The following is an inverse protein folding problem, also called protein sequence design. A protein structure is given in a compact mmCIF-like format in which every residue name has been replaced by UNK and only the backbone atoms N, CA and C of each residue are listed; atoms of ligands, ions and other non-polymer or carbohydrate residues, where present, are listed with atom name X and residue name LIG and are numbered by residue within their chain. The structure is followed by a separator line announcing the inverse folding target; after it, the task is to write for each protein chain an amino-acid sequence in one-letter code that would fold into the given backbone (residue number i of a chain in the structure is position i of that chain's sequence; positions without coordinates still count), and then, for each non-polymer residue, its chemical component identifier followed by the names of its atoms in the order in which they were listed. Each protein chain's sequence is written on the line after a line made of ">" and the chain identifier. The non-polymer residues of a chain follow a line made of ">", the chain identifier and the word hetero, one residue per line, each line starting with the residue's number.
data_IF_872435210746
#
_entry.id   IF_872435210746
#
_cell.length_a   1.000
_cell.length_b   1.000
_cell.length_c   1.000
_cell.angle_alpha   90.00
_cell.angle_beta   90.00
_cell.angle_gamma   90.00
#
_symmetry.space_group_name_H-M   'P 1'
#
loop_
_entity.id
_entity.type
_entity.pdbx_description
1 polymer ?
2 non-polymer ?
3 water ?
#
# COMPACT_ATOMS: atom_id res chain seq x y z
N UNK A 52 16.79 -3.87 -23.86
CA UNK A 52 15.54 -3.19 -23.37
C UNK A 52 15.71 -1.65 -23.44
N UNK A 53 14.70 -0.93 -23.93
CA UNK A 53 14.78 0.53 -23.97
C UNK A 53 14.33 1.11 -22.65
N UNK A 54 15.13 1.98 -22.07
CA UNK A 54 14.74 2.55 -20.78
C UNK A 54 13.57 3.51 -20.98
N UNK A 55 12.61 3.43 -20.07
CA UNK A 55 11.50 4.35 -20.04
C UNK A 55 11.64 5.29 -18.86
N UNK A 56 11.85 6.62 -19.13
CA UNK A 56 12.08 7.60 -18.10
C UNK A 56 10.87 7.81 -17.18
N UNK A 57 9.68 7.46 -17.68
CA UNK A 57 8.46 7.58 -16.87
C UNK A 57 8.12 6.28 -16.07
N UNK A 58 9.09 5.43 -15.89
CA UNK A 58 8.90 4.13 -15.31
C UNK A 58 9.89 4.15 -14.12
N UNK A 59 9.38 4.11 -12.90
CA UNK A 59 10.20 4.21 -11.68
C UNK A 59 10.11 2.95 -10.84
N UNK A 60 11.28 2.38 -10.51
CA UNK A 60 11.41 1.30 -9.52
C UNK A 60 11.73 1.86 -8.14
N UNK A 61 10.98 1.42 -7.13
CA UNK A 61 11.31 1.68 -5.74
C UNK A 61 11.90 0.44 -5.09
N UNK A 62 13.15 0.55 -4.67
CA UNK A 62 13.88 -0.52 -3.99
C UNK A 62 14.16 -0.17 -2.52
N UNK A 63 14.35 -1.22 -1.73
CA UNK A 63 14.87 -1.11 -0.35
C UNK A 63 16.13 -1.99 -0.25
N UNK A 64 17.19 -1.45 0.34
CA UNK A 64 18.44 -2.23 0.49
C UNK A 64 18.79 -2.41 1.96
N UNK A 65 19.68 -3.36 2.26
CA UNK A 65 20.21 -3.57 3.62
C UNK A 65 19.13 -3.65 4.72
N UNK A 66 18.03 -4.34 4.43
CA UNK A 66 16.93 -4.44 5.38
C UNK A 66 17.42 -4.75 6.79
N UNK A 67 18.65 -5.25 6.89
CA UNK A 67 19.23 -5.60 8.19
C UNK A 67 20.34 -4.63 8.58
N UNK A 68 20.18 -3.36 8.23
CA UNK A 68 21.19 -2.35 8.51
C UNK A 68 22.18 -2.84 9.57
N UNK A 69 22.31 -2.05 10.62
CA UNK A 69 23.23 -2.37 11.72
C UNK A 69 22.62 -2.08 13.08
N UNK A 70 22.22 -0.84 13.29
CA UNK A 70 21.65 -0.42 14.57
C UNK A 70 20.69 0.75 14.36
N UNK A 71 19.42 0.55 14.69
CA UNK A 71 18.95 -0.71 15.24
C UNK A 71 17.58 -1.06 14.66
N UNK A 72 17.56 -1.57 13.44
CA UNK A 72 16.29 -1.86 12.76
C UNK A 72 16.34 -3.15 11.95
N UNK A 73 15.39 -4.04 12.21
CA UNK A 73 14.40 -3.77 13.24
C UNK A 73 13.11 -3.23 12.63
N UNK A 74 11.96 -3.75 13.08
CA UNK A 74 10.66 -3.26 12.62
C UNK A 74 10.42 -1.84 13.13
N UNK A 75 11.18 -1.45 14.14
CA UNK A 75 11.08 -0.11 14.72
C UNK A 75 10.83 0.95 13.65
N UNK A 76 11.78 1.12 12.74
CA UNK A 76 11.68 2.15 11.70
C UNK A 76 11.61 1.56 10.30
N UNK A 77 11.51 0.24 10.20
CA UNK A 77 11.39 -0.43 8.90
C UNK A 77 9.98 -0.32 8.31
N UNK A 78 8.96 -0.54 9.14
CA UNK A 78 7.60 -0.30 8.68
C UNK A 78 7.32 1.19 8.34
N UNK A 79 8.09 2.10 8.90
CA UNK A 79 8.06 3.50 8.55
C UNK A 79 8.53 3.71 7.08
N UNK A 80 9.73 3.23 6.77
CA UNK A 80 10.28 3.29 5.42
C UNK A 80 9.38 2.57 4.42
N UNK A 81 8.84 1.45 4.84
CA UNK A 81 7.87 0.73 4.00
C UNK A 81 6.62 1.55 3.68
N UNK A 82 6.06 2.20 4.70
CA UNK A 82 4.90 3.04 4.52
C UNK A 82 5.15 4.24 3.62
N UNK A 83 6.32 4.85 3.73
CA UNK A 83 6.67 6.06 2.95
C UNK A 83 6.82 5.64 1.50
N UNK A 84 7.60 4.58 1.32
CA UNK A 84 7.76 3.90 0.05
C UNK A 84 6.43 3.58 -0.64
N UNK A 85 5.55 2.82 0.02
CA UNK A 85 4.20 2.53 -0.56
C UNK A 85 3.43 3.87 -0.87
N UNK A 86 3.53 4.85 0.04
CA UNK A 86 2.77 6.08 -0.17
C UNK A 86 3.28 6.81 -1.44
N UNK A 87 4.58 6.86 -1.59
CA UNK A 87 5.19 7.46 -2.78
C UNK A 87 4.72 6.76 -4.06
N UNK A 88 4.77 5.42 -4.09
CA UNK A 88 4.45 4.64 -5.25
C UNK A 88 3.04 4.87 -5.69
N UNK A 89 2.13 4.96 -4.74
CA UNK A 89 0.74 4.99 -5.05
C UNK A 89 0.25 6.38 -5.38
N UNK A 90 0.82 7.39 -4.71
CA UNK A 90 0.63 8.77 -5.16
C UNK A 90 1.07 8.97 -6.63
N UNK A 91 2.28 8.54 -7.00
CA UNK A 91 2.77 8.70 -8.38
C UNK A 91 1.88 7.96 -9.35
N UNK A 92 1.62 6.67 -9.07
CA UNK A 92 0.75 5.90 -9.93
C UNK A 92 -0.65 6.51 -10.10
N UNK A 93 -1.20 7.13 -9.06
CA UNK A 93 -2.57 7.62 -9.12
C UNK A 93 -2.64 9.01 -9.77
N UNK A 94 -1.69 9.87 -9.42
CA UNK A 94 -1.80 11.28 -9.71
C UNK A 94 -0.84 11.76 -10.77
N UNK A 95 -0.10 10.88 -11.42
CA UNK A 95 0.82 11.35 -12.47
C UNK A 95 0.78 10.30 -13.56
N UNK A 96 1.54 10.51 -14.62
CA UNK A 96 1.68 9.59 -15.76
C UNK A 96 2.95 8.77 -15.63
N UNK A 97 3.67 8.92 -14.51
CA UNK A 97 4.62 7.86 -14.12
C UNK A 97 3.96 6.50 -13.79
N UNK A 98 4.61 5.42 -14.22
CA UNK A 98 4.27 4.11 -13.73
C UNK A 98 5.32 3.74 -12.67
N UNK A 99 4.84 3.47 -11.46
CA UNK A 99 5.73 3.01 -10.39
C UNK A 99 5.62 1.51 -10.06
N UNK A 100 6.75 0.83 -10.13
CA UNK A 100 6.91 -0.52 -9.62
C UNK A 100 7.51 -0.48 -8.24
N UNK A 101 6.65 -0.76 -7.25
CA UNK A 101 7.06 -0.73 -5.87
C UNK A 101 7.65 -2.11 -5.47
N UNK A 102 8.97 -2.17 -5.38
CA UNK A 102 9.68 -3.45 -5.25
C UNK A 102 10.31 -3.55 -3.87
N UNK A 103 9.77 -2.80 -2.93
CA UNK A 103 10.20 -2.86 -1.55
C UNK A 103 10.17 -4.32 -0.97
N UNK A 104 9.22 -5.13 -1.40
CA UNK A 104 9.01 -6.48 -0.81
C UNK A 104 9.40 -7.56 -1.83
N UNK A 105 10.25 -7.20 -2.78
CA UNK A 105 10.58 -8.11 -3.89
C UNK A 105 12.01 -8.59 -3.74
N UNK A 106 12.21 -9.89 -3.88
CA UNK A 106 13.51 -10.53 -3.72
C UNK A 106 14.37 -10.46 -4.98
N UNK A 107 13.80 -10.87 -6.11
CA UNK A 107 14.53 -10.95 -7.36
C UNK A 107 14.90 -9.57 -7.94
N UNK A 108 16.14 -9.43 -8.38
CA UNK A 108 16.58 -8.23 -9.06
C UNK A 108 16.67 -8.48 -10.56
N UNK A 109 15.52 -8.41 -11.23
CA UNK A 109 15.44 -8.75 -12.65
C UNK A 109 15.68 -7.55 -13.55
N UNK A 110 15.79 -7.80 -14.86
CA UNK A 110 15.97 -6.76 -15.87
C UNK A 110 14.68 -5.99 -16.09
N UNK A 111 14.76 -4.66 -16.04
CA UNK A 111 13.57 -3.81 -16.17
C UNK A 111 13.82 -2.64 -17.08
N UNK A 112 12.73 -2.15 -17.63
CA UNK A 112 12.79 -1.04 -18.50
C UNK A 112 12.76 0.25 -17.70
N UNK A 113 13.08 0.21 -16.42
CA UNK A 113 12.91 1.39 -15.54
C UNK A 113 14.00 2.44 -15.75
N UNK A 114 13.61 3.65 -16.12
CA UNK A 114 14.57 4.74 -16.38
C UNK A 114 15.02 5.46 -15.09
N UNK A 115 14.24 5.31 -14.03
CA UNK A 115 14.59 5.88 -12.76
C UNK A 115 14.49 4.81 -11.63
N UNK A 116 15.39 4.89 -10.65
CA UNK A 116 15.30 4.04 -9.45
C UNK A 116 15.28 4.94 -8.22
N UNK A 117 14.28 4.77 -7.36
CA UNK A 117 14.26 5.42 -6.05
C UNK A 117 14.69 4.37 -5.01
N UNK A 118 15.88 4.56 -4.41
CA UNK A 118 16.45 3.63 -3.43
C UNK A 118 16.33 4.13 -2.01
N UNK A 119 15.77 3.28 -1.14
CA UNK A 119 15.76 3.46 0.31
C UNK A 119 16.77 2.46 0.90
N UNK A 120 17.77 3.01 1.59
CA UNK A 120 18.86 2.21 2.18
C UNK A 120 19.07 2.70 3.59
N UNK A 121 19.28 1.76 4.50
CA UNK A 121 19.56 2.08 5.91
C UNK A 121 21.06 2.12 6.09
N UNK A 122 21.59 3.19 6.69
CA UNK A 122 23.04 3.37 6.81
C UNK A 122 23.43 3.92 8.17
N UNK A 123 24.37 3.23 8.85
CA UNK A 123 24.86 3.69 10.14
C UNK A 123 26.01 4.67 9.99
N UNK A 124 26.11 5.60 10.94
CA UNK A 124 27.16 6.61 10.91
C UNK A 124 28.46 6.01 10.37
N UNK A 125 28.48 4.69 10.24
CA UNK A 125 29.66 3.98 9.74
C UNK A 125 30.86 4.19 10.64
N UNK A 126 31.21 5.45 10.87
CA UNK A 126 32.36 5.79 11.70
C UNK A 126 32.56 4.76 12.81
N UNK A 127 31.54 3.94 13.02
CA UNK A 127 31.61 2.87 14.02
C UNK A 127 31.45 1.52 13.34
N UNK A 128 30.92 1.53 12.11
CA UNK A 128 30.67 0.30 11.37
C UNK A 128 29.23 -0.17 11.54
N UNK A 129 28.59 0.27 12.62
CA UNK A 129 27.21 -0.10 12.89
C UNK A 129 26.65 0.65 14.08
N UNK A 130 25.85 1.69 13.80
CA UNK A 130 25.23 2.49 14.85
C UNK A 130 23.99 3.18 14.30
N UNK A 131 23.21 3.78 15.19
CA UNK A 131 22.00 4.48 14.77
C UNK A 131 21.95 4.61 13.26
N UNK A 132 21.05 3.87 12.63
CA UNK A 132 20.96 3.84 11.18
C UNK A 132 20.16 5.01 10.61
N UNK A 133 20.84 5.90 9.91
CA UNK A 133 20.17 6.94 9.10
C UNK A 133 19.52 6.35 7.81
N UNK A 134 18.46 7.00 7.34
CA UNK A 134 17.73 6.53 6.13
C UNK A 134 18.23 7.25 4.89
N UNK A 135 18.85 6.51 3.99
CA UNK A 135 19.39 7.10 2.77
C UNK A 135 18.42 6.90 1.57
N UNK A 136 18.05 8.00 0.94
CA UNK A 136 17.12 7.97 -0.18
C UNK A 136 17.68 8.67 -1.40
N UNK A 137 17.90 7.88 -2.45
CA UNK A 137 18.47 8.40 -3.70
C UNK A 137 17.55 8.12 -4.88
N UNK A 138 17.32 9.16 -5.68
CA UNK A 138 16.70 8.99 -7.00
C UNK A 138 17.80 9.04 -8.04
N UNK A 139 17.94 7.96 -8.80
CA UNK A 139 18.95 7.83 -9.84
C UNK A 139 18.29 7.78 -11.23
N UNK A 140 18.82 8.55 -12.17
CA UNK A 140 18.45 8.45 -13.58
C UNK A 140 19.30 7.32 -14.19
N UNK A 141 18.69 6.16 -14.49
CA UNK A 141 19.48 5.03 -14.95
C UNK A 141 19.93 5.21 -16.37
N UNK A 142 19.42 6.23 -17.05
CA UNK A 142 19.91 6.50 -18.40
C UNK A 142 21.42 6.88 -18.36
N UNK A 143 21.78 7.85 -17.50
CA UNK A 143 23.20 8.23 -17.28
C UNK A 143 23.82 7.66 -16.03
N UNK A 144 23.01 7.33 -15.03
CA UNK A 144 23.53 6.82 -13.78
C UNK A 144 23.84 7.98 -12.85
N UNK A 145 23.27 9.14 -13.17
CA UNK A 145 23.42 10.31 -12.35
C UNK A 145 22.34 10.42 -11.27
N UNK A 146 22.66 11.15 -10.21
CA UNK A 146 21.82 11.29 -9.05
C UNK A 146 20.98 12.52 -9.15
N UNK A 147 19.67 12.36 -9.15
CA UNK A 147 18.77 13.51 -9.23
C UNK A 147 18.33 13.96 -7.86
N UNK A 148 18.58 13.12 -6.85
CA UNK A 148 18.12 13.41 -5.51
C UNK A 148 18.88 12.53 -4.53
N UNK A 149 19.36 13.16 -3.46
CA UNK A 149 20.12 12.46 -2.43
C UNK A 149 19.80 13.03 -1.07
N UNK A 150 19.05 12.27 -0.29
CA UNK A 150 18.61 12.68 1.03
C UNK A 150 19.13 11.70 2.08
N UNK A 151 19.47 12.26 3.25
CA UNK A 151 19.88 11.45 4.39
C UNK A 151 19.06 11.90 5.58
N UNK A 152 18.31 10.98 6.15
CA UNK A 152 17.38 11.30 7.20
C UNK A 152 17.71 10.50 8.45
N UNK A 153 17.71 11.18 9.61
CA UNK A 153 17.76 10.54 10.92
C UNK A 153 16.36 10.62 11.51
N UNK A 154 15.82 9.51 11.96
CA UNK A 154 14.51 9.48 12.61
C UNK A 154 14.62 10.08 14.01
N UNK A 155 13.54 10.69 14.48
CA UNK A 155 13.52 11.30 15.80
C UNK A 155 12.20 11.06 16.53
N UNK A 156 11.85 11.97 17.43
CA UNK A 156 10.62 11.85 18.20
C UNK A 156 9.43 12.50 17.50
N UNK A 157 9.70 13.56 16.74
CA UNK A 157 8.64 14.29 16.05
C UNK A 157 9.03 14.87 14.71
N UNK A 158 9.75 14.08 13.92
CA UNK A 158 10.13 14.47 12.54
C UNK A 158 9.68 13.50 11.44
N UNK A 159 8.84 12.52 11.79
CA UNK A 159 8.40 11.45 10.89
C UNK A 159 7.57 12.01 9.72
N UNK A 160 6.70 12.94 10.07
CA UNK A 160 5.89 13.67 9.09
C UNK A 160 6.76 14.58 8.22
N UNK A 161 7.69 15.26 8.91
CA UNK A 161 8.64 16.16 8.28
C UNK A 161 9.45 15.45 7.24
N UNK A 162 9.89 14.24 7.57
CA UNK A 162 10.77 13.52 6.70
C UNK A 162 9.97 13.19 5.45
N UNK A 163 8.74 12.75 5.65
CA UNK A 163 7.90 12.32 4.57
C UNK A 163 7.44 13.50 3.68
N UNK A 164 6.98 14.60 4.28
CA UNK A 164 6.60 15.80 3.50
C UNK A 164 7.80 16.38 2.72
N UNK A 165 8.96 16.46 3.36
CA UNK A 165 10.20 16.82 2.67
C UNK A 165 10.52 15.86 1.51
N UNK A 166 10.26 14.56 1.67
CA UNK A 166 10.51 13.63 0.56
C UNK A 166 9.60 13.93 -0.63
N UNK A 167 8.35 14.21 -0.32
CA UNK A 167 7.34 14.44 -1.34
C UNK A 167 7.57 15.75 -2.11
N UNK A 168 7.85 16.81 -1.35
CA UNK A 168 8.19 18.08 -1.96
C UNK A 168 9.45 17.95 -2.85
N UNK A 169 10.44 17.20 -2.36
CA UNK A 169 11.69 17.04 -3.09
C UNK A 169 11.55 16.18 -4.33
N UNK A 170 10.58 15.25 -4.32
CA UNK A 170 10.31 14.40 -5.48
C UNK A 170 9.57 15.19 -6.54
N UNK A 171 8.65 16.01 -6.12
CA UNK A 171 7.96 16.96 -6.97
C UNK A 171 8.93 17.80 -7.84
N UNK A 172 9.95 18.40 -7.22
CA UNK A 172 10.97 19.17 -7.91
C UNK A 172 11.86 18.31 -8.78
N UNK A 173 12.46 17.28 -8.20
CA UNK A 173 13.36 16.46 -9.00
C UNK A 173 12.72 15.81 -10.24
N UNK A 174 11.44 15.48 -10.16
CA UNK A 174 10.73 14.88 -11.28
C UNK A 174 9.93 15.92 -12.12
N UNK A 175 10.09 17.21 -11.79
CA UNK A 175 9.25 18.29 -12.34
C UNK A 175 7.77 17.91 -12.35
N UNK A 176 7.27 17.41 -11.24
CA UNK A 176 5.92 16.85 -11.20
C UNK A 176 5.16 17.53 -10.08
N UNK A 177 4.57 18.70 -10.36
CA UNK A 177 3.81 19.33 -9.27
C UNK A 177 2.72 18.36 -8.85
N UNK A 178 2.25 18.45 -7.61
CA UNK A 178 1.20 17.56 -7.16
C UNK A 178 -0.14 18.27 -7.33
N UNK A 179 -1.16 17.57 -7.88
CA UNK A 179 -2.49 18.10 -8.14
C UNK A 179 -3.22 18.36 -6.83
N UNK A 180 -4.23 19.20 -6.90
CA UNK A 180 -4.99 19.53 -5.71
C UNK A 180 -5.59 18.25 -5.15
N UNK A 181 -5.89 17.32 -6.03
CA UNK A 181 -6.62 16.15 -5.56
C UNK A 181 -5.70 15.29 -4.67
N UNK A 182 -4.43 15.17 -5.06
CA UNK A 182 -3.43 14.53 -4.23
C UNK A 182 -3.20 15.22 -2.87
N UNK A 183 -3.04 16.54 -2.88
CA UNK A 183 -2.91 17.30 -1.64
C UNK A 183 -4.08 17.04 -0.69
N UNK A 184 -5.32 17.18 -1.14
CA UNK A 184 -6.47 16.95 -0.25
C UNK A 184 -6.46 15.47 0.22
N UNK A 185 -6.20 14.55 -0.71
CA UNK A 185 -6.13 13.14 -0.38
C UNK A 185 -5.11 12.84 0.73
N UNK A 186 -3.85 13.22 0.57
CA UNK A 186 -2.84 13.08 1.66
C UNK A 186 -3.25 13.66 2.98
N UNK A 187 -3.87 14.81 2.96
CA UNK A 187 -4.43 15.40 4.19
C UNK A 187 -5.45 14.47 4.88
N UNK A 188 -6.28 13.79 4.09
CA UNK A 188 -7.37 13.02 4.65
C UNK A 188 -6.98 11.61 5.10
N UNK A 189 -5.96 11.07 4.44
CA UNK A 189 -5.55 9.69 4.49
C UNK A 189 -4.43 9.41 5.53
N UNK A 190 -3.80 10.49 6.03
CA UNK A 190 -2.62 10.39 6.91
C UNK A 190 -2.94 11.10 8.20
N UNK A 191 -2.48 10.54 9.35
CA UNK A 191 -2.58 11.29 10.62
C UNK A 191 -1.52 12.40 10.61
N UNK A 192 -1.69 13.44 11.45
CA UNK A 192 -0.79 14.61 11.45
C UNK A 192 0.03 14.75 12.74
N UNK A 193 0.14 13.66 13.46
CA UNK A 193 1.17 13.60 14.49
C UNK A 193 2.04 12.39 14.28
N UNK A 194 3.32 12.57 14.52
CA UNK A 194 4.34 11.54 14.27
C UNK A 194 3.99 10.17 14.86
N UNK A 195 3.60 10.16 16.12
CA UNK A 195 3.30 8.92 16.83
C UNK A 195 2.13 8.15 16.23
N UNK A 196 1.05 8.82 15.87
CA UNK A 196 0.01 8.13 15.08
C UNK A 196 0.49 7.60 13.74
N UNK A 197 1.49 8.26 13.16
CA UNK A 197 1.98 7.86 11.86
C UNK A 197 2.72 6.55 12.00
N UNK A 198 3.59 6.49 13.00
CA UNK A 198 4.32 5.26 13.42
C UNK A 198 3.35 4.10 13.58
N UNK A 199 2.32 4.29 14.39
CA UNK A 199 1.34 3.23 14.67
C UNK A 199 0.53 2.80 13.46
N UNK A 200 0.14 3.79 12.68
CA UNK A 200 -0.65 3.56 11.48
C UNK A 200 0.13 2.77 10.42
N UNK A 201 1.40 3.10 10.22
CA UNK A 201 2.23 2.34 9.28
C UNK A 201 2.59 0.94 9.76
N UNK A 202 2.82 0.79 11.07
CA UNK A 202 2.86 -0.55 11.67
C UNK A 202 1.55 -1.35 11.32
N UNK A 203 0.38 -0.74 11.49
CA UNK A 203 -0.89 -1.38 11.13
C UNK A 203 -0.88 -1.76 9.64
N UNK A 204 -0.42 -0.82 8.79
CA UNK A 204 -0.30 -1.02 7.36
C UNK A 204 0.60 -2.21 7.04
N UNK A 205 1.69 -2.33 7.77
CA UNK A 205 2.59 -3.45 7.60
C UNK A 205 1.90 -4.81 7.91
N UNK A 206 1.07 -4.87 8.96
CA UNK A 206 0.27 -6.07 9.21
C UNK A 206 -0.72 -6.28 8.08
N UNK A 207 -1.31 -5.20 7.55
CA UNK A 207 -2.31 -5.41 6.50
C UNK A 207 -1.62 -6.09 5.29
N UNK A 208 -0.43 -5.63 4.94
CA UNK A 208 0.37 -6.17 3.85
C UNK A 208 0.60 -7.69 3.90
N UNK A 209 0.89 -8.22 5.08
CA UNK A 209 1.11 -9.64 5.24
C UNK A 209 -0.15 -10.43 4.99
N UNK A 210 -1.29 -9.90 5.41
CA UNK A 210 -2.55 -10.41 4.90
C UNK A 210 -3.14 -11.69 5.49
N UNK A 211 -2.37 -12.45 6.29
CA UNK A 211 -2.87 -13.68 6.96
C UNK A 211 -3.82 -13.31 8.14
N UNK A 212 -4.70 -14.22 8.54
CA UNK A 212 -5.67 -13.97 9.60
C UNK A 212 -5.05 -13.31 10.85
N UNK A 213 -3.95 -13.85 11.30
CA UNK A 213 -3.26 -13.38 12.48
C UNK A 213 -2.81 -11.88 12.36
N UNK A 214 -2.20 -11.59 11.23
CA UNK A 214 -1.81 -10.23 10.81
C UNK A 214 -2.98 -9.31 10.74
N UNK A 215 -4.05 -9.76 10.12
CA UNK A 215 -5.23 -8.91 10.10
C UNK A 215 -5.82 -8.66 11.51
N UNK A 216 -5.83 -9.70 12.39
CA UNK A 216 -6.32 -9.46 13.76
C UNK A 216 -5.45 -8.40 14.42
N UNK A 217 -4.15 -8.49 14.24
CA UNK A 217 -3.31 -7.49 14.84
C UNK A 217 -3.53 -6.08 14.19
N UNK A 218 -3.72 -6.00 12.88
CA UNK A 218 -3.96 -4.69 12.24
C UNK A 218 -5.19 -4.11 12.91
N UNK A 219 -6.22 -4.93 13.03
CA UNK A 219 -7.49 -4.53 13.55
C UNK A 219 -7.41 -4.09 14.98
N UNK A 220 -6.64 -4.79 15.80
CA UNK A 220 -6.48 -4.36 17.17
C UNK A 220 -5.65 -3.04 17.24
N UNK A 221 -4.57 -2.95 16.49
CA UNK A 221 -3.77 -1.72 16.49
C UNK A 221 -4.65 -0.52 16.06
N UNK A 222 -5.37 -0.65 14.96
CA UNK A 222 -6.28 0.43 14.47
C UNK A 222 -7.36 0.80 15.48
N UNK A 223 -7.85 -0.17 16.24
CA UNK A 223 -8.77 0.10 17.31
C UNK A 223 -8.12 0.92 18.42
N UNK A 224 -6.87 0.62 18.77
CA UNK A 224 -6.23 1.40 19.82
C UNK A 224 -5.96 2.83 19.32
N UNK A 225 -5.68 2.98 18.02
CA UNK A 225 -5.52 4.30 17.42
C UNK A 225 -6.86 5.08 17.56
N UNK A 226 -7.92 4.49 17.04
CA UNK A 226 -9.24 5.08 17.08
C UNK A 226 -9.64 5.45 18.53
N UNK A 227 -9.56 4.53 19.48
CA UNK A 227 -9.89 4.87 20.88
C UNK A 227 -9.07 6.11 21.38
N UNK A 228 -7.78 6.19 21.05
CA UNK A 228 -6.96 7.30 21.48
C UNK A 228 -7.23 8.60 20.74
N UNK A 229 -7.64 8.50 19.48
CA UNK A 229 -7.77 9.69 18.64
C UNK A 229 -8.98 9.57 17.75
N UNK A 230 -10.16 9.73 18.35
CA UNK A 230 -11.41 9.45 17.59
C UNK A 230 -11.52 10.24 16.29
N UNK A 231 -10.80 11.37 16.19
CA UNK A 231 -10.87 12.31 15.07
C UNK A 231 -10.10 11.87 13.82
N UNK A 232 -9.24 10.86 13.97
CA UNK A 232 -8.54 10.24 12.82
C UNK A 232 -9.52 9.27 12.11
N UNK A 233 -10.47 9.85 11.39
CA UNK A 233 -11.53 9.11 10.75
C UNK A 233 -11.08 8.04 9.76
N UNK A 234 -10.02 8.32 9.03
CA UNK A 234 -9.51 7.36 8.08
C UNK A 234 -9.18 6.02 8.74
N UNK A 235 -8.61 6.04 9.94
CA UNK A 235 -8.30 4.82 10.67
C UNK A 235 -9.54 4.02 11.00
N UNK A 236 -10.68 4.68 11.31
CA UNK A 236 -11.93 3.94 11.51
C UNK A 236 -12.32 3.27 10.18
N UNK A 237 -12.08 3.96 9.06
CA UNK A 237 -12.39 3.41 7.72
C UNK A 237 -11.49 2.18 7.42
N UNK A 238 -10.23 2.26 7.82
CA UNK A 238 -9.30 1.16 7.62
C UNK A 238 -9.64 -0.05 8.49
N UNK A 239 -9.97 0.20 9.74
CA UNK A 239 -10.47 -0.81 10.64
C UNK A 239 -11.70 -1.51 10.06
N UNK A 240 -12.67 -0.72 9.59
CA UNK A 240 -13.86 -1.29 8.97
C UNK A 240 -13.45 -2.22 7.80
N UNK A 241 -12.52 -1.78 6.96
CA UNK A 241 -12.04 -2.62 5.87
C UNK A 241 -11.34 -3.93 6.30
N UNK A 242 -10.40 -3.86 7.22
CA UNK A 242 -9.77 -5.07 7.76
C UNK A 242 -10.83 -5.97 8.40
N UNK A 243 -11.72 -5.36 9.18
CA UNK A 243 -12.86 -6.08 9.73
C UNK A 243 -13.79 -6.79 8.69
N UNK A 244 -14.17 -6.21 7.55
CA UNK A 244 -15.02 -7.04 6.69
C UNK A 244 -14.17 -8.16 6.04
N UNK A 245 -12.87 -7.94 5.91
CA UNK A 245 -12.01 -8.89 5.25
C UNK A 245 -11.88 -10.11 6.20
N UNK A 246 -11.62 -9.85 7.48
CA UNK A 246 -11.57 -10.88 8.52
C UNK A 246 -12.91 -11.63 8.62
N UNK A 247 -14.01 -10.89 8.65
CA UNK A 247 -15.32 -11.52 8.76
C UNK A 247 -15.67 -12.46 7.60
N UNK A 248 -15.08 -12.22 6.43
CA UNK A 248 -15.26 -13.05 5.24
C UNK A 248 -14.87 -14.51 5.51
N UNK A 249 -13.89 -14.70 6.40
CA UNK A 249 -13.50 -16.05 6.86
C UNK A 249 -14.48 -16.70 7.89
N UNK A 250 -15.43 -15.94 8.43
CA UNK A 250 -16.42 -16.55 9.34
C UNK A 250 -17.81 -16.36 8.76
N UNK A 251 -18.04 -16.87 7.51
CA UNK A 251 -19.28 -16.53 6.79
C UNK A 251 -20.57 -16.79 7.57
N UNK A 252 -20.62 -17.87 8.34
CA UNK A 252 -21.87 -18.20 9.06
C UNK A 252 -22.12 -17.41 10.35
N UNK A 253 -21.18 -16.55 10.76
CA UNK A 253 -21.35 -15.69 11.97
C UNK A 253 -22.20 -14.40 11.71
N UNK A 254 -23.51 -14.60 11.54
CA UNK A 254 -24.52 -13.51 11.29
C UNK A 254 -24.55 -12.40 12.34
N UNK A 255 -24.38 -12.71 13.61
CA UNK A 255 -24.25 -11.64 14.58
C UNK A 255 -23.05 -10.72 14.26
N UNK A 256 -21.91 -11.31 13.88
CA UNK A 256 -20.76 -10.47 13.47
C UNK A 256 -21.08 -9.68 12.20
N UNK A 257 -21.82 -10.28 11.28
CA UNK A 257 -22.25 -9.58 10.06
C UNK A 257 -23.11 -8.35 10.39
N UNK A 258 -24.00 -8.50 11.39
CA UNK A 258 -24.87 -7.38 11.78
C UNK A 258 -24.06 -6.29 12.45
N UNK A 259 -23.17 -6.64 13.39
CA UNK A 259 -22.31 -5.58 13.98
C UNK A 259 -21.56 -4.82 12.87
N UNK A 260 -20.95 -5.58 11.95
CA UNK A 260 -20.20 -5.04 10.84
C UNK A 260 -20.99 -4.12 9.89
N UNK A 261 -22.20 -4.52 9.51
CA UNK A 261 -23.04 -3.67 8.65
C UNK A 261 -23.30 -2.32 9.31
N UNK A 262 -23.36 -2.32 10.63
CA UNK A 262 -23.51 -1.10 11.39
C UNK A 262 -22.25 -0.23 11.40
N UNK A 263 -21.11 -0.81 11.78
CA UNK A 263 -19.85 -0.05 11.70
C UNK A 263 -19.60 0.49 10.26
N UNK A 264 -20.01 -0.26 9.25
CA UNK A 264 -19.78 0.17 7.88
C UNK A 264 -20.69 1.33 7.47
N UNK A 265 -21.99 1.13 7.66
CA UNK A 265 -22.98 2.18 7.38
C UNK A 265 -22.65 3.50 8.09
N UNK A 266 -22.18 3.42 9.33
CA UNK A 266 -21.74 4.61 10.07
C UNK A 266 -20.36 5.16 9.62
N UNK A 267 -19.75 4.54 8.60
CA UNK A 267 -18.47 5.03 8.04
C UNK A 267 -18.61 5.55 6.61
N UNK A 268 -19.30 4.82 5.73
CA UNK A 268 -19.30 5.16 4.30
C UNK A 268 -20.05 6.46 3.97
N UNK A 269 -20.98 6.80 4.86
CA UNK A 269 -21.76 8.02 4.77
C UNK A 269 -20.94 9.23 5.12
N UNK A 270 -19.93 9.10 6.01
CA UNK A 270 -19.23 10.28 6.56
C UNK A 270 -18.70 11.20 5.46
N UNK A 271 -18.76 12.53 5.69
CA UNK A 271 -18.40 13.53 4.67
C UNK A 271 -16.88 13.67 4.49
N UNK A 272 -16.15 13.64 5.61
CA UNK A 272 -14.69 13.71 5.60
C UNK A 272 -14.02 12.56 4.81
N UNK A 273 -14.84 11.66 4.23
CA UNK A 273 -14.35 10.46 3.57
C UNK A 273 -14.88 10.36 2.15
N UNK A 274 -15.74 11.32 1.79
CA UNK A 274 -16.21 11.48 0.42
C UNK A 274 -15.06 11.51 -0.53
N UNK A 275 -15.19 10.79 -1.63
CA UNK A 275 -14.19 10.88 -2.70
C UNK A 275 -12.87 10.20 -2.39
N UNK A 276 -12.82 9.42 -1.30
CA UNK A 276 -11.69 8.54 -1.02
C UNK A 276 -11.89 7.11 -1.54
N UNK A 277 -10.83 6.51 -2.06
CA UNK A 277 -10.85 5.08 -2.34
C UNK A 277 -11.32 4.13 -1.20
N UNK A 278 -10.91 4.38 0.03
CA UNK A 278 -11.17 3.45 1.12
C UNK A 278 -12.68 3.07 1.15
N UNK A 279 -13.49 4.04 0.84
CA UNK A 279 -14.92 3.89 0.95
C UNK A 279 -15.51 2.92 -0.09
N UNK A 280 -14.88 2.84 -1.26
CA UNK A 280 -15.28 1.95 -2.31
C UNK A 280 -14.66 0.61 -2.13
N UNK A 281 -13.61 0.54 -1.35
CA UNK A 281 -12.97 -0.73 -1.07
C UNK A 281 -13.85 -1.47 -0.07
N UNK A 282 -14.24 -0.77 1.00
CA UNK A 282 -15.22 -1.28 1.93
C UNK A 282 -16.51 -1.77 1.25
N UNK A 283 -17.11 -0.96 0.37
CA UNK A 283 -18.32 -1.37 -0.33
C UNK A 283 -18.06 -2.56 -1.23
N UNK A 284 -16.92 -2.55 -1.92
CA UNK A 284 -16.60 -3.64 -2.84
C UNK A 284 -16.45 -4.98 -2.12
N UNK A 285 -15.77 -5.00 -0.97
CA UNK A 285 -15.59 -6.25 -0.22
C UNK A 285 -16.88 -6.72 0.50
N UNK A 286 -17.58 -5.76 1.10
CA UNK A 286 -18.86 -6.03 1.71
C UNK A 286 -19.87 -6.60 0.72
N UNK A 287 -19.93 -6.00 -0.47
CA UNK A 287 -20.81 -6.53 -1.51
C UNK A 287 -20.35 -7.91 -2.04
N UNK A 288 -19.05 -8.11 -2.16
CA UNK A 288 -18.48 -9.37 -2.60
C UNK A 288 -18.92 -10.54 -1.61
N UNK A 289 -18.52 -10.44 -0.35
CA UNK A 289 -18.99 -11.31 0.74
C UNK A 289 -20.51 -11.63 0.73
N UNK A 290 -21.32 -10.64 0.36
CA UNK A 290 -22.79 -10.82 0.23
C UNK A 290 -23.25 -11.36 -1.15
N UNK A 291 -22.33 -11.63 -2.06
CA UNK A 291 -22.67 -12.14 -3.37
C UNK A 291 -23.22 -11.13 -4.36
N UNK A 292 -23.13 -9.85 -4.01
CA UNK A 292 -23.63 -8.76 -4.89
C UNK A 292 -22.54 -8.30 -5.85
N UNK A 293 -22.31 -9.13 -6.86
CA UNK A 293 -21.19 -9.06 -7.78
C UNK A 293 -21.20 -7.77 -8.63
N UNK A 294 -22.38 -7.22 -8.91
CA UNK A 294 -22.43 -6.07 -9.77
C UNK A 294 -22.16 -4.79 -9.00
N UNK A 295 -22.69 -4.70 -7.79
CA UNK A 295 -22.35 -3.63 -6.88
C UNK A 295 -20.86 -3.67 -6.52
N UNK A 296 -20.30 -4.89 -6.48
CA UNK A 296 -18.92 -5.06 -6.09
C UNK A 296 -18.03 -4.51 -7.20
N UNK A 297 -18.37 -4.89 -8.43
CA UNK A 297 -17.67 -4.42 -9.61
C UNK A 297 -17.67 -2.86 -9.76
N UNK A 298 -18.82 -2.24 -9.60
CA UNK A 298 -18.97 -0.78 -9.71
C UNK A 298 -18.23 -0.07 -8.57
N UNK A 299 -18.31 -0.58 -7.35
CA UNK A 299 -17.55 -0.02 -6.27
C UNK A 299 -16.07 -0.11 -6.54
N UNK A 300 -15.59 -1.29 -6.94
CA UNK A 300 -14.14 -1.42 -7.04
C UNK A 300 -13.57 -0.57 -8.18
N UNK A 301 -14.29 -0.44 -9.30
CA UNK A 301 -13.80 0.42 -10.44
C UNK A 301 -13.77 1.88 -10.08
N UNK A 302 -14.70 2.32 -9.24
CA UNK A 302 -14.61 3.65 -8.69
C UNK A 302 -13.41 3.81 -7.75
N UNK A 303 -13.09 2.76 -6.98
CA UNK A 303 -11.96 2.80 -6.04
C UNK A 303 -10.63 2.92 -6.79
N UNK A 304 -10.53 2.13 -7.86
CA UNK A 304 -9.39 2.17 -8.77
C UNK A 304 -9.17 3.56 -9.40
N UNK A 305 -10.20 4.15 -10.00
CA UNK A 305 -10.17 5.56 -10.44
C UNK A 305 -9.54 6.48 -9.36
N UNK A 306 -9.78 6.18 -8.08
CA UNK A 306 -9.35 7.13 -7.04
C UNK A 306 -7.99 6.74 -6.45
N UNK A 307 -7.60 5.49 -6.63
CA UNK A 307 -6.35 5.01 -6.06
C UNK A 307 -5.87 3.85 -6.87
N UNK A 308 -4.74 4.06 -7.54
CA UNK A 308 -4.20 2.97 -8.32
C UNK A 308 -3.27 2.10 -7.48
N UNK A 309 -3.86 1.15 -6.77
CA UNK A 309 -3.05 0.41 -5.78
C UNK A 309 -3.06 -1.04 -6.09
N UNK A 310 -2.06 -1.74 -5.63
CA UNK A 310 -1.90 -3.18 -5.81
C UNK A 310 -3.15 -3.82 -5.24
N UNK A 311 -3.59 -3.34 -4.07
CA UNK A 311 -4.74 -3.94 -3.37
C UNK A 311 -6.06 -3.78 -4.17
N UNK A 312 -6.28 -2.59 -4.71
CA UNK A 312 -7.49 -2.42 -5.55
C UNK A 312 -7.55 -3.38 -6.72
N UNK A 313 -6.42 -3.65 -7.34
CA UNK A 313 -6.38 -4.60 -8.43
C UNK A 313 -6.57 -6.05 -8.03
N UNK A 314 -5.97 -6.45 -6.89
CA UNK A 314 -6.32 -7.77 -6.29
C UNK A 314 -7.82 -7.87 -6.09
N UNK A 315 -8.43 -6.83 -5.55
CA UNK A 315 -9.89 -6.91 -5.26
C UNK A 315 -10.67 -6.98 -6.54
N UNK A 316 -10.27 -6.20 -7.56
CA UNK A 316 -10.91 -6.33 -8.90
C UNK A 316 -10.75 -7.77 -9.45
N UNK A 317 -9.54 -8.31 -9.31
CA UNK A 317 -9.34 -9.70 -9.72
C UNK A 317 -10.33 -10.60 -9.01
N UNK A 318 -10.61 -10.36 -7.72
CA UNK A 318 -11.50 -11.27 -6.93
C UNK A 318 -12.90 -11.12 -7.52
N UNK A 319 -13.30 -9.90 -7.82
CA UNK A 319 -14.64 -9.66 -8.34
C UNK A 319 -14.85 -10.35 -9.73
N UNK A 320 -13.81 -10.31 -10.58
CA UNK A 320 -13.79 -11.04 -11.84
C UNK A 320 -13.90 -12.56 -11.74
N UNK A 321 -13.20 -13.10 -10.75
CA UNK A 321 -13.34 -14.53 -10.47
C UNK A 321 -14.77 -14.90 -10.10
N UNK A 322 -15.37 -14.12 -9.20
CA UNK A 322 -16.72 -14.40 -8.78
C UNK A 322 -17.64 -14.38 -9.98
N UNK A 323 -17.45 -13.37 -10.83
CA UNK A 323 -18.17 -13.28 -12.08
C UNK A 323 -17.86 -14.41 -13.06
N UNK A 324 -16.95 -15.33 -12.78
CA UNK A 324 -16.60 -16.36 -13.79
C UNK A 324 -15.67 -15.92 -14.96
N UNK A 325 -14.92 -14.84 -14.78
CA UNK A 325 -14.10 -14.30 -15.86
C UNK A 325 -12.66 -14.38 -15.46
N UNK A 326 -12.07 -15.55 -15.65
CA UNK A 326 -10.75 -15.82 -15.22
C UNK A 326 -9.60 -15.14 -15.98
N UNK A 327 -9.79 -14.76 -17.25
CA UNK A 327 -8.71 -14.12 -18.01
C UNK A 327 -8.65 -12.69 -17.56
N UNK A 328 -9.81 -12.07 -17.36
CA UNK A 328 -9.88 -10.75 -16.75
C UNK A 328 -9.33 -10.77 -15.32
N UNK A 329 -9.62 -11.83 -14.57
CA UNK A 329 -9.07 -11.92 -13.20
C UNK A 329 -7.54 -11.94 -13.23
N UNK A 330 -6.99 -12.82 -14.08
CA UNK A 330 -5.54 -13.01 -14.27
C UNK A 330 -4.81 -11.68 -14.61
N UNK A 331 -5.44 -10.92 -15.51
CA UNK A 331 -5.04 -9.59 -15.87
C UNK A 331 -4.94 -8.58 -14.70
N UNK A 332 -6.00 -8.49 -13.89
CA UNK A 332 -6.02 -7.68 -12.64
C UNK A 332 -4.93 -8.12 -11.67
N UNK A 333 -4.87 -9.45 -11.44
CA UNK A 333 -3.84 -9.99 -10.59
C UNK A 333 -2.40 -9.69 -11.07
N UNK A 334 -2.14 -9.80 -12.36
CA UNK A 334 -0.80 -9.54 -12.84
C UNK A 334 -0.55 -8.05 -12.79
N UNK A 335 -1.57 -7.22 -12.93
CA UNK A 335 -1.44 -5.81 -12.66
C UNK A 335 -1.08 -5.47 -11.21
N UNK A 336 -1.84 -6.01 -10.25
CA UNK A 336 -1.42 -5.91 -8.80
C UNK A 336 0.00 -6.34 -8.64
N UNK A 337 0.41 -7.43 -9.28
CA UNK A 337 1.78 -7.95 -9.06
C UNK A 337 2.85 -6.99 -9.67
N UNK A 338 2.54 -6.33 -10.79
CA UNK A 338 3.45 -5.30 -11.39
C UNK A 338 3.55 -4.10 -10.52
N UNK A 339 2.42 -3.67 -9.97
CA UNK A 339 2.43 -2.55 -9.03
C UNK A 339 3.24 -2.74 -7.76
N UNK A 340 3.21 -3.96 -7.19
CA UNK A 340 3.89 -4.23 -5.93
C UNK A 340 4.32 -5.69 -5.91
N UNK A 341 5.40 -6.02 -6.62
CA UNK A 341 5.73 -7.45 -6.72
C UNK A 341 6.28 -8.04 -5.43
N UNK A 342 6.07 -9.34 -5.22
CA UNK A 342 6.63 -10.03 -4.07
C UNK A 342 5.62 -10.84 -3.25
N UNK A 343 6.06 -11.34 -2.10
CA UNK A 343 5.30 -12.32 -1.30
C UNK A 343 3.98 -11.75 -0.75
N UNK A 344 3.93 -10.49 -0.33
CA UNK A 344 2.72 -9.93 0.23
C UNK A 344 1.63 -9.90 -0.83
N UNK A 345 1.94 -9.42 -2.02
CA UNK A 345 0.91 -9.33 -3.06
C UNK A 345 0.50 -10.75 -3.50
N UNK A 346 1.49 -11.62 -3.65
CA UNK A 346 1.28 -13.02 -3.97
C UNK A 346 0.31 -13.69 -2.95
N UNK A 347 0.59 -13.48 -1.67
CA UNK A 347 -0.30 -13.98 -0.64
C UNK A 347 -1.73 -13.48 -0.80
N UNK A 348 -1.90 -12.19 -1.11
CA UNK A 348 -3.25 -11.64 -1.31
C UNK A 348 -3.98 -12.17 -2.56
N UNK A 349 -3.20 -12.44 -3.62
CA UNK A 349 -3.79 -12.99 -4.81
C UNK A 349 -4.28 -14.42 -4.45
N UNK A 350 -3.42 -15.18 -3.79
CA UNK A 350 -3.69 -16.59 -3.49
C UNK A 350 -4.75 -16.79 -2.39
N UNK A 351 -4.86 -15.86 -1.44
CA UNK A 351 -5.66 -16.11 -0.19
C UNK A 351 -6.62 -15.04 0.20
N UNK A 352 -6.50 -13.87 -0.42
CA UNK A 352 -7.22 -12.72 0.05
C UNK A 352 -8.69 -12.87 -0.24
N UNK A 353 -9.52 -12.74 0.82
CA UNK A 353 -11.00 -12.91 0.80
C UNK A 353 -11.41 -14.35 0.56
N UNK A 354 -11.01 -14.92 -0.59
CA UNK A 354 -11.14 -16.36 -0.85
C UNK A 354 -9.89 -16.87 -1.54
N UNK A 355 -9.73 -18.19 -1.57
CA UNK A 355 -8.56 -18.84 -2.17
C UNK A 355 -8.64 -18.85 -3.70
N UNK A 356 -7.50 -18.54 -4.34
CA UNK A 356 -7.39 -18.55 -5.79
C UNK A 356 -6.25 -19.49 -6.13
N UNK A 357 -6.46 -20.45 -7.02
CA UNK A 357 -5.39 -21.29 -7.51
C UNK A 357 -4.58 -20.57 -8.59
N UNK A 358 -3.37 -20.15 -8.28
CA UNK A 358 -2.56 -19.40 -9.25
C UNK A 358 -2.22 -20.29 -10.47
N UNK A 359 -1.85 -21.57 -10.25
CA UNK A 359 -1.67 -22.44 -11.44
C UNK A 359 -2.84 -22.45 -12.40
N UNK A 360 -4.07 -22.35 -11.93
CA UNK A 360 -5.22 -22.46 -12.82
C UNK A 360 -5.69 -21.10 -13.30
N UNK A 361 -5.68 -20.12 -12.43
CA UNK A 361 -6.30 -18.86 -12.82
C UNK A 361 -5.27 -17.95 -13.50
N UNK A 362 -4.03 -17.98 -13.00
CA UNK A 362 -2.96 -17.05 -13.44
C UNK A 362 -1.70 -17.83 -13.80
N UNK A 363 -1.77 -18.77 -14.77
CA UNK A 363 -0.62 -19.65 -14.99
C UNK A 363 0.65 -18.92 -15.34
N UNK A 364 0.52 -17.79 -16.07
CA UNK A 364 1.68 -16.98 -16.45
C UNK A 364 2.49 -16.64 -15.22
N UNK A 365 1.80 -16.33 -14.14
CA UNK A 365 2.51 -15.97 -12.90
C UNK A 365 3.21 -17.17 -12.23
N UNK A 366 2.58 -18.35 -12.22
CA UNK A 366 3.30 -19.56 -11.80
C UNK A 366 4.58 -19.70 -12.62
N UNK A 367 4.47 -19.70 -13.95
CA UNK A 367 5.68 -19.82 -14.82
C UNK A 367 6.72 -18.70 -14.67
N UNK A 368 6.28 -17.44 -14.50
CA UNK A 368 7.25 -16.37 -14.25
C UNK A 368 8.05 -16.67 -12.98
N UNK A 369 7.36 -16.94 -11.87
CA UNK A 369 8.02 -17.33 -10.61
C UNK A 369 8.44 -18.81 -10.71
X LIG B 1 -5.49 14.29 13.77
X LIG B 1 -4.87 16.11 12.43
X LIG B 1 -7.67 14.75 13.36
X LIG B 1 -6.10 12.50 15.11
X LIG B 1 -3.24 13.83 14.15
X LIG B 1 -5.38 12.97 11.84
X LIG B 1 -5.57 15.59 15.70
X LIG C 1 -4.30 -9.71 19.98
X LIG C 1 -2.27 -10.70 19.73
X LIG C 1 -4.04 -9.87 22.30
X LIG C 1 -6.31 -8.71 20.29
X LIG C 1 -4.57 -9.60 17.68
X LIG C 1 -5.30 -11.81 19.85
X LIG C 1 -3.24 -7.56 20.10
X LIG D 1 -1.40 1.12 -0.32
X LIG D 1 -3.13 2.62 -0.90
X LIG D 1 -0.79 0.66 -2.60
X LIG D 1 0.39 -0.35 0.19
X LIG D 1 -1.94 1.64 1.88
X LIG D 1 -2.77 -0.70 -0.52
X LIG D 1 0.07 3.12 -0.11
X LIG E 1 -12.79 -13.29 16.02
X LIG E 1 -10.47 -12.78 15.89
X LIG E 1 -12.67 -13.02 18.36
X LIG E 1 -15.10 -13.79 16.16
X LIG E 1 -12.88 -13.54 13.68
X LIG E 1 -12.05 -15.54 16.15
X LIG E 1 -13.53 -11.02 15.87
X LIG F 1 -18.10 -8.14 17.86
X LIG F 1 -17.82 -7.02 15.78
X LIG F 1 -19.42 -6.27 18.55
X LIG F 1 -18.35 -9.25 19.95
X LIG F 1 -16.80 -9.98 17.14
X LIG F 1 -20.13 -9.18 17.08
X LIG F 1 -16.11 -7.06 18.64
X LIG G 1 -14.64 1.18 16.61
X LIG G 1 -12.84 1.96 15.25
X LIG G 1 -13.08 -0.13 17.79
X LIG G 1 -16.43 0.38 17.98
X LIG G 1 -16.19 2.51 15.44
X LIG G 1 -15.20 -0.50 15.02
X LIG G 1 -14.09 2.84 18.21
X LIG H 1 8.96 -14.15 -4.38
X LIG H 1 7.20 -13.17 -5.57
X LIG H 1 7.44 -14.85 -2.68
X LIG H 1 10.75 -15.16 -3.15
X LIG H 1 10.45 -13.46 -6.09
X LIG H 1 8.40 -16.23 -5.39
X LIG H 1 9.57 -12.05 -3.32
X LIG I 1 -3.26 -19.01 9.56
X LIG I 1 -1.41 -18.84 8.12
X LIG I 1 -1.94 -20.17 11.13
X LIG I 1 -5.11 -19.17 10.95
X LIG I 1 -4.61 -17.84 7.95
X LIG I 1 -3.87 -21.13 8.63
X LIG I 1 -2.65 -16.90 10.51
X LIG J 1 -2.62 -15.85 -17.92
X LIG J 1 -3.63 -15.78 -20.05
X LIG J 1 -4.49 -17.24 -17.54
X LIG J 1 -1.59 -15.92 -15.82
X LIG J 1 -0.78 -14.44 -18.34
X LIG J 1 -1.31 -17.72 -18.48
X LIG J 1 -3.93 -13.97 -17.37
X LIG K 1 -2.84 -22.87 -2.13
X LIG K 1 -3.75 -20.73 -2.73
X LIG K 1 -4.97 -23.46 -1.22
X LIG K 1 -1.97 -24.99 -1.51
X LIG K 1 -0.73 -22.30 -3.06
X LIG K 1 -3.73 -23.59 -4.21
X LIG K 1 -1.97 -22.14 -0.06
X LIG L 1 9.11 -7.69 5.01
X LIG L 1 9.56 -6.39 3.04
X LIG L 1 10.79 -9.24 4.38
X LIG L 1 8.63 -8.96 6.97
X LIG L 1 7.40 -6.14 5.63
X LIG L 1 7.56 -9.12 3.90
X LIG L 1 10.66 -6.29 6.13
X LIG M 1 2.47 18.81 -0.43
X LIG M 1 4.47 17.88 -1.33
X LIG M 1 1.19 16.84 -0.33
X LIG M 1 0.51 19.71 0.49
X LIG M 1 3.74 20.80 -0.53
X LIG M 1 1.87 19.55 -2.62
X LIG M 1 3.05 18.10 1.75
X LIG N 1 -23.48 -2.26 1.57
X LIG N 1 -21.27 -1.42 1.62
X LIG N 1 -22.73 -4.37 0.78
X LIG N 1 -25.71 -3.09 1.53
X LIG N 1 -24.21 -0.12 2.34
X LIG N 1 -23.80 -1.74 -0.71
X LIG N 1 -23.13 -2.81 3.85
X LIG O 1 15.15 16.99 8.68
X LIG O 1 14.15 19.04 8.04
X LIG O 1 14.13 17.22 10.81
X LIG O 1 16.16 14.94 9.34
X LIG O 1 16.17 16.79 6.56
X LIG O 1 13.20 15.94 7.89
X LIG O 1 17.11 18.06 9.54
X LIG P 1 -12.16 16.91 -3.88
X LIG P 1 -10.49 17.69 -5.37
X LIG P 1 -11.04 17.83 -2.00
X LIG P 1 -13.83 16.13 -2.38
X LIG P 1 -13.28 16.00 -5.75
X LIG P 1 -10.92 14.92 -3.57
X LIG P 1 -13.39 18.92 -4.17
X LIG Q 1 -23.42 -16.17 15.91
X LIG Q 1 -25.60 -15.31 16.23
X LIG Q 1 -23.46 -17.58 17.82
X LIG Q 1 -21.22 -17.05 15.61
X LIG Q 1 -23.28 -14.75 14.05
X LIG Q 1 -24.47 -17.80 14.53
X LIG Q 1 -22.35 -14.53 17.27
#
# INVERSE_FOLDING_TARGET
>A
GSGMKETAAAKFERQHMDSPDLGTDDDDKAMAHHHHHHSSGHIEGRHSKSRILLNPRDIDINMVNKSCNSWSSPYQLSYAIGVGDLVATSLNTFSTFMVHDKINYNIDEPSSSGKTLSIAFVNQRQYRAQQCFMSIKLVDNADGSTMLDKRYVITNGNQLAIQNDLLESLSKALNQPWPQRMQETLQKILPHRGALLTNFYQAHDYLLHGDDKSLNRASELLGEIVQSSPEFTYARAEKALVDIVRHSQHPLDEKQLAALNTEIDNIVTLPELNNLSIIYQIKAVSALVKGKTDESYQAINTGIDLEMSWLNYVLLGKVYEMKGMNREAADAYLTAFNLRPGANTLYWIENGIFQTSVPYVVPYLDKFLASE
>B hetero
1 RHE RE CL1 CL2 CL3 CL4 CL5 CL6
>C hetero
1 RHE RE CL1 CL2 CL3 CL4 CL5 CL6
>D hetero
1 RHE RE CL1 CL2 CL3 CL4 CL5 CL6
>E hetero
1 RHE RE CL1 CL2 CL3 CL4 CL5 CL6
>F hetero
1 RHE RE CL1 CL2 CL3 CL4 CL5 CL6
>G hetero
1 RHE RE CL1 CL2 CL3 CL4 CL5 CL6
>H hetero
1 RHE RE CL1 CL2 CL3 CL4 CL5 CL6
>I hetero
1 RHE RE CL1 CL2 CL3 CL4 CL5 CL6
>J hetero
1 RHE RE CL1 CL2 CL3 CL4 CL5 CL6
>K hetero
1 RHE RE CL1 CL2 CL3 CL4 CL5 CL6
>L hetero
1 RHE RE CL1 CL2 CL3 CL4 CL5 CL6
>M hetero
1 RHE RE CL1 CL2 CL3 CL4 CL5 CL6
>N hetero
1 RHE RE CL1 CL2 CL3 CL4 CL5 CL6
>O hetero
1 RHE RE CL1 CL2 CL3 CL4 CL5 CL6
>P hetero
1 RHE RE CL1 CL2 CL3 CL4 CL5 CL6
>Q hetero
1 RHE RE CL1 CL2 CL3 CL4 CL5 CL6
#
